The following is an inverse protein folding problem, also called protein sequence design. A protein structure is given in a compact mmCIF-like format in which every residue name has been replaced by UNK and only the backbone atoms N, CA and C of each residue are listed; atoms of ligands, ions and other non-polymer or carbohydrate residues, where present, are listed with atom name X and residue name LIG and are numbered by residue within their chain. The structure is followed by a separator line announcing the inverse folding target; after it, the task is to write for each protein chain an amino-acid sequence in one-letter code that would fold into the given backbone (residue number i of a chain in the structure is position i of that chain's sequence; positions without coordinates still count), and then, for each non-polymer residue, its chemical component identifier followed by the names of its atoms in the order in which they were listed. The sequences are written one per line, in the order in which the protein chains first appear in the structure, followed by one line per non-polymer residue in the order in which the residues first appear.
data_IF_505320014943
#
_entry.id   IF_505320014943
#
_cell.length_a   1.000
_cell.length_b   1.000
_cell.length_c   1.000
_cell.angle_alpha   90.00
_cell.angle_beta   90.00
_cell.angle_gamma   90.00
#
_symmetry.space_group_name_H-M   'P 1'
#
loop_
_entity.id
_entity.type
_entity.pdbx_description
1 polymer ?
#
# COMPACT_ATOMS: atom_id res chain seq x y z
N UNK A 1 43.85 -7.37 -14.04
CA UNK A 1 42.32 -6.44 -13.66
C UNK A 1 42.15 -5.90 -12.48
N UNK A 2 42.92 -4.85 -11.97
CA UNK A 2 42.37 -4.14 -10.69
C UNK A 2 41.16 -3.84 -10.58
N UNK A 3 40.12 -3.54 -9.37
CA UNK A 3 38.47 -3.64 -8.98
C UNK A 3 38.66 -2.21 -9.28
N UNK A 4 37.14 -1.87 -9.96
CA UNK A 4 36.39 -0.41 -10.15
C UNK A 4 35.20 -0.73 -8.92
N UNK A 5 35.79 0.03 -7.90
CA UNK A 5 34.14 -0.24 -6.71
C UNK A 5 35.06 0.47 -5.44
N UNK A 6 34.97 1.60 -5.58
CA UNK A 6 35.35 2.76 -4.38
C UNK A 6 35.31 4.44 -5.06
N UNK A 7 35.32 4.53 -6.03
CA UNK A 7 35.16 6.13 -6.62
C UNK A 7 34.12 7.18 -6.14
N UNK A 8 32.96 6.54 -5.82
CA UNK A 8 31.84 7.16 -5.48
C UNK A 8 32.07 8.07 -4.13
N UNK A 9 33.16 7.98 -3.34
CA UNK A 9 33.50 8.31 -2.07
C UNK A 9 34.43 9.41 -1.75
N UNK A 10 35.33 9.76 -3.05
CA UNK A 10 36.49 10.49 -3.19
C UNK A 10 35.92 11.56 -4.31
N UNK A 11 34.84 12.21 -3.94
CA UNK A 11 34.20 13.86 -5.00
C UNK A 11 34.76 14.27 -4.70
N UNK A 12 35.47 15.41 -4.95
CA UNK A 12 36.35 16.63 -4.74
C UNK A 12 35.40 17.14 -6.42
N UNK A 13 35.09 18.48 -5.42
CA UNK A 13 34.07 19.65 -7.03
C UNK A 13 35.17 20.17 -7.67
N UNK A 14 35.24 20.05 -8.98
CA UNK A 14 35.61 20.57 -10.28
C UNK A 14 36.10 22.07 -9.79
N UNK A 15 35.53 22.76 -9.00
CA UNK A 15 35.79 24.37 -8.65
C UNK A 15 35.97 24.28 -6.99
N UNK A 16 36.43 24.53 -6.38
CA UNK A 16 36.99 24.79 -4.81
C UNK A 16 35.86 26.05 -4.32
N UNK A 17 35.76 26.98 -5.25
CA UNK A 17 35.37 28.32 -4.94
C UNK A 17 34.01 28.68 -5.17
N UNK A 18 33.39 27.60 -5.57
CA UNK A 18 31.80 28.03 -6.15
C UNK A 18 31.11 28.35 -5.28
N UNK A 19 30.89 29.80 -5.17
CA UNK A 19 29.52 30.56 -4.34
C UNK A 19 28.36 29.71 -4.04
N UNK A 20 27.84 29.27 -4.71
CA UNK A 20 26.49 27.79 -4.86
C UNK A 20 27.09 27.08 -3.70
N UNK A 21 28.12 26.58 -3.11
CA UNK A 21 28.38 25.79 -1.96
C UNK A 21 28.33 26.11 -1.00
N UNK A 22 27.40 25.77 -0.43
CA UNK A 22 26.32 25.92 1.27
C UNK A 22 28.22 25.77 2.17
N UNK A 23 28.38 27.40 2.62
CA UNK A 23 29.59 27.05 4.26
C UNK A 23 28.92 26.42 4.65
N UNK A 24 29.62 25.58 5.59
CA UNK A 24 29.27 25.32 6.68
C UNK A 24 30.28 26.22 8.28
N UNK A 25 30.20 27.94 8.25
CA UNK A 25 30.77 28.50 8.78
C UNK A 25 30.02 28.57 9.74
N UNK A 26 29.70 27.66 11.13
CA UNK A 26 29.31 27.57 12.49
C UNK A 26 30.10 28.88 13.04
N UNK A 27 29.28 30.18 13.32
CA UNK A 27 29.36 31.54 14.15
C UNK A 27 29.00 30.87 15.19
N UNK A 28 30.22 30.60 16.27
CA UNK A 28 30.41 31.01 17.64
C UNK A 28 29.40 32.01 17.77
N UNK A 29 28.58 31.48 18.75
CA UNK A 29 27.34 32.33 19.64
C UNK A 29 27.36 31.52 20.60
N UNK A 30 27.88 31.86 21.62
CA UNK A 30 28.28 31.11 23.62
C UNK A 30 26.97 30.60 23.84
N UNK A 31 26.71 29.39 24.28
CA UNK A 31 25.67 29.01 24.63
C UNK A 31 25.42 28.91 26.69
N UNK A 32 24.35 29.29 26.86
CA UNK A 32 24.32 29.78 28.29
C UNK A 32 24.17 27.99 28.73
N UNK A 33 24.74 27.67 29.78
CA UNK A 33 24.60 26.23 30.67
C UNK A 33 22.89 26.13 30.59
N UNK A 34 22.39 24.91 30.55
CA UNK A 34 21.33 24.51 30.92
C UNK A 34 21.77 22.64 31.08
N UNK A 35 21.76 22.33 32.21
CA UNK A 35 22.25 21.01 32.40
C UNK A 35 21.71 19.68 31.59
N UNK A 36 22.40 19.09 31.18
CA UNK A 36 22.47 17.25 30.52
C UNK A 36 22.09 16.63 31.53
N UNK A 37 20.94 15.95 31.30
CA UNK A 37 20.66 14.36 31.57
C UNK A 37 20.95 13.76 30.54
N UNK A 38 22.18 13.06 30.19
CA UNK A 38 22.49 12.17 29.39
C UNK A 38 21.09 10.49 29.44
N UNK A 39 20.37 10.57 28.80
CA UNK A 39 20.14 9.01 28.71
C UNK A 39 21.16 8.42 27.18
N UNK A 40 22.11 7.98 27.38
CA UNK A 40 22.82 7.58 26.75
C UNK A 40 22.39 5.95 25.62
N UNK A 41 21.81 6.30 24.68
CA UNK A 41 21.07 5.28 23.55
C UNK A 41 22.31 4.34 23.14
N UNK A 42 22.70 3.69 23.81
CA UNK A 42 24.06 2.51 22.70
C UNK A 42 23.20 2.15 21.72
N UNK A 43 23.46 2.71 20.03
CA UNK A 43 22.96 1.97 19.56
C UNK A 43 24.76 1.00 18.58
N UNK A 44 24.39 0.32 18.91
CA UNK A 44 25.33 -1.43 18.89
C UNK A 44 24.84 -0.99 17.02
N UNK A 45 26.00 -0.68 15.81
CA UNK A 45 26.53 -1.17 14.51
C UNK A 45 26.84 -2.58 14.70
N UNK A 46 25.81 -3.05 14.20
CA UNK A 46 26.86 -4.99 14.16
C UNK A 46 27.11 -5.05 12.29
N UNK A 47 28.82 -5.29 12.41
CA UNK A 47 29.71 -5.37 11.82
C UNK A 47 29.39 -6.84 11.40
N UNK A 48 28.81 -7.18 9.92
CA UNK A 48 29.01 -8.69 9.60
C UNK A 48 29.85 -9.45 9.18
N UNK A 49 31.22 -8.85 9.66
CA UNK A 49 32.51 -9.31 9.23
C UNK A 49 32.94 -10.42 10.27
N UNK A 50 33.07 -10.22 11.53
CA UNK A 50 33.44 -10.76 12.98
C UNK A 50 32.95 -12.04 13.15
N UNK A 51 31.67 -13.00 12.48
CA UNK A 51 30.62 -13.88 13.17
C UNK A 51 31.33 -15.37 12.07
N UNK A 52 32.48 -15.48 11.91
CA UNK A 52 32.55 -17.13 11.24
C UNK A 52 34.01 -17.29 11.37
N UNK A 53 34.63 -16.88 12.41
CA UNK A 53 35.95 -17.46 12.98
C UNK A 53 35.40 -18.37 14.25
N UNK A 54 34.86 -18.10 14.84
CA UNK A 54 34.27 -18.70 16.56
C UNK A 54 33.71 -19.65 16.62
N UNK A 55 33.24 -20.33 16.02
CA UNK A 55 32.78 -21.50 15.63
C UNK A 55 33.52 -22.67 15.41
N UNK A 56 34.28 -23.15 15.90
CA UNK A 56 35.42 -24.18 15.11
C UNK A 56 35.04 -25.10 17.04
N UNK A 57 33.89 -25.52 16.97
CA UNK A 57 33.39 -26.24 18.46
C UNK A 57 34.42 -27.59 18.15
N UNK A 58 35.24 -27.97 18.98
CA UNK A 58 36.34 -29.15 18.62
C UNK A 58 35.60 -30.77 19.53
N UNK A 59 35.45 -31.46 18.09
CA UNK A 59 34.17 -32.53 18.51
C UNK A 59 35.33 -33.87 18.56
N UNK A 60 36.63 -33.29 19.79
CA UNK A 60 37.82 -34.91 19.94
C UNK A 60 36.81 -34.93 21.52
N UNK A 61 35.30 -34.48 22.30
CA UNK A 61 35.03 -34.93 23.12
C UNK A 61 34.49 -36.05 22.93
N UNK A 62 33.07 -36.14 21.54
CA UNK A 62 32.31 -36.33 20.99
C UNK A 62 32.49 -37.87 20.72
N UNK A 63 33.48 -38.11 20.04
CA UNK A 63 34.29 -39.16 19.04
C UNK A 63 34.63 -40.14 20.39
N UNK A 64 35.47 -39.64 20.85
CA UNK A 64 35.57 -40.62 22.28
C UNK A 64 34.05 -41.60 23.11
N UNK A 65 33.01 -40.44 22.98
CA UNK A 65 31.86 -41.15 23.83
C UNK A 65 31.33 -41.96 22.86
N UNK A 66 31.65 -41.91 21.34
CA UNK A 66 31.06 -42.49 20.54
C UNK A 66 31.47 -43.99 20.63
N UNK A 67 32.97 -44.22 20.70
CA UNK A 67 33.94 -45.07 21.05
C UNK A 67 34.06 -46.43 22.04
N UNK A 68 33.48 -45.56 23.10
CA UNK A 68 32.68 -46.21 24.41
C UNK A 68 31.86 -47.03 24.19
N UNK A 69 30.88 -45.86 23.62
CA UNK A 69 28.98 -46.95 23.71
C UNK A 69 29.61 -48.01 22.42
N UNK A 70 30.41 -47.93 21.20
CA UNK A 70 30.75 -49.20 20.35
C UNK A 70 31.39 -50.07 20.89
N UNK A 71 32.29 -50.00 21.94
CA UNK A 71 32.96 -51.22 22.79
C UNK A 71 31.92 -51.57 23.62
N UNK A 72 31.06 -51.11 24.19
CA UNK A 72 29.84 -51.75 24.93
C UNK A 72 29.26 -52.44 24.17
N UNK A 73 28.85 -52.43 23.28
CA UNK A 73 28.14 -53.08 21.79
C UNK A 73 28.34 -54.76 21.57
N UNK A 74 29.49 -54.76 21.52
CA UNK A 74 30.09 -55.54 20.92
C UNK A 74 30.17 -56.96 21.80
N UNK A 75 30.27 -56.98 23.09
CA UNK A 75 29.56 -57.63 24.00
C UNK A 75 28.60 -58.70 23.86
N UNK A 76 28.00 -58.61 23.46
CA UNK A 76 26.36 -59.01 23.19
C UNK A 76 26.41 -60.02 22.27
N UNK A 77 27.13 -60.17 21.23
CA UNK A 77 27.23 -60.77 19.91
C UNK A 77 28.32 -61.63 19.50
N UNK A 78 28.44 -62.64 19.92
CA UNK A 78 28.37 -63.88 19.69
C UNK A 78 28.09 -65.34 20.15
N UNK A 79 27.15 -66.22 19.49
CA UNK A 79 26.07 -67.27 20.18
C UNK A 79 27.32 -68.70 20.10
N UNK A 80 26.81 -69.98 20.74
CA UNK A 80 26.67 -71.17 20.48
C UNK A 80 25.83 -71.80 21.42
N UNK A 81 24.77 -72.07 21.15
CA UNK A 81 24.61 -73.72 20.77
C UNK A 81 24.87 -74.88 21.87
N UNK A 82 23.51 -74.87 22.24
CA UNK A 82 22.66 -76.89 22.64
C UNK A 82 21.76 -76.67 23.59
N UNK A 83 20.85 -77.25 23.83
CA UNK A 83 20.40 -78.62 24.05
C UNK A 83 18.91 -78.07 23.66
N UNK A 84 18.58 -79.03 23.47
CA UNK A 84 16.74 -79.50 23.08
C UNK A 84 15.78 -79.73 24.08
N UNK A 85 14.36 -79.59 23.78
CA UNK A 85 13.66 -79.97 24.36
C UNK A 85 13.37 -80.12 25.58
N UNK A 86 12.37 -80.12 26.70
CA UNK A 86 11.31 -80.57 27.25
C UNK A 86 9.70 -80.19 27.76
N UNK A 87 8.66 -80.23 27.28
CA UNK A 87 7.12 -79.99 27.87
C UNK A 87 6.66 -80.23 28.84
N UNK A 88 6.23 -78.83 29.49
CA UNK A 88 4.89 -79.01 30.35
C UNK A 88 5.18 -79.09 32.13
N UNK A 89 3.94 -77.78 32.10
CA UNK A 89 3.12 -77.71 33.16
C UNK A 89 3.48 -77.43 34.08
N UNK A 90 2.94 -75.98 35.40
CA UNK A 90 2.47 -75.82 36.48
C UNK A 90 3.74 -75.34 37.52
N UNK A 91 2.63 -74.85 38.30
CA UNK A 91 2.20 -74.21 40.12
C UNK A 91 3.39 -73.77 40.51
N UNK A 92 2.84 -72.58 41.03
CA UNK A 92 2.76 -71.89 42.37
C UNK A 92 4.51 -71.12 42.99
N UNK A 93 4.11 -69.83 42.94
CA UNK A 93 4.87 -69.04 44.23
C UNK A 93 5.70 -69.51 45.67
N UNK A 94 6.78 -69.07 45.47
CA UNK A 94 7.56 -67.89 46.26
C UNK A 94 9.05 -67.39 46.19
N UNK A 95 9.05 -65.86 46.34
CA UNK A 95 10.48 -65.35 46.22
C UNK A 95 11.70 -65.82 46.43
N UNK A 96 12.29 -64.99 45.62
CA UNK A 96 13.53 -64.41 45.42
C UNK A 96 13.76 -63.52 45.25
N UNK A 97 13.84 -62.20 45.80
CA UNK A 97 14.40 -60.74 45.96
C UNK A 97 15.41 -60.39 45.06
N UNK A 98 15.05 -60.35 43.20
CA UNK A 98 15.69 -59.55 42.27
C UNK A 98 14.85 -58.71 42.10
N UNK A 99 15.54 -57.57 42.44
CA UNK A 99 14.66 -56.34 41.57
C UNK A 99 14.56 -56.32 40.60
N UNK A 100 13.25 -56.56 39.94
CA UNK A 100 12.76 -56.46 39.12
C UNK A 100 12.62 -55.29 38.19
N UNK A 101 13.59 -54.93 37.65
CA UNK A 101 14.07 -53.44 36.43
C UNK A 101 13.12 -53.72 35.38
N UNK A 102 11.41 -53.30 36.02
CA UNK A 102 10.48 -52.68 35.32
C UNK A 102 10.98 -51.36 34.35
N UNK A 103 11.71 -51.81 33.39
CA UNK A 103 12.06 -50.88 32.33
C UNK A 103 10.77 -50.04 32.05
N UNK A 104 10.10 -49.25 31.56
CA UNK A 104 9.43 -48.33 31.11
C UNK A 104 9.04 -48.65 29.68
N UNK A 105 8.00 -49.09 29.29
CA UNK A 105 7.59 -49.58 28.09
C UNK A 105 7.94 -48.51 26.29
N UNK A 106 8.84 -48.83 26.10
CA UNK A 106 9.47 -47.72 25.02
C UNK A 106 8.41 -47.36 24.14
N UNK A 107 7.14 -47.64 24.15
CA UNK A 107 6.07 -47.36 23.34
C UNK A 107 4.78 -46.44 24.06
N UNK A 108 5.21 -46.44 25.43
CA UNK A 108 4.13 -45.71 26.20
C UNK A 108 4.19 -44.18 25.55
N UNK A 109 2.85 -43.46 25.90
CA UNK A 109 2.74 -42.01 25.77
C UNK A 109 3.30 -41.65 27.45
N UNK A 110 3.37 -41.75 28.43
CA UNK A 110 3.74 -41.50 29.76
C UNK A 110 5.26 -41.28 29.70
N UNK A 111 5.74 -41.98 28.63
CA UNK A 111 7.28 -42.30 28.67
C UNK A 111 8.25 -40.87 28.21
N UNK A 112 8.72 -40.27 29.36
CA UNK A 112 9.56 -38.97 29.30
C UNK A 112 10.30 -39.18 27.46
N UNK A 113 11.01 -39.71 26.85
CA UNK A 113 11.61 -39.63 25.58
C UNK A 113 10.54 -39.59 24.53
N UNK A 114 9.09 -40.20 24.82
CA UNK A 114 8.49 -39.89 24.07
C UNK A 114 7.51 -38.99 23.97
N UNK A 115 7.29 -37.97 25.22
CA UNK A 115 6.77 -36.80 25.34
C UNK A 115 7.47 -35.62 24.83
N UNK A 116 8.97 -35.95 24.84
CA UNK A 116 9.89 -34.72 24.14
C UNK A 116 9.57 -35.23 22.66
N UNK A 117 9.98 -36.27 22.31
CA UNK A 117 9.61 -36.51 20.51
C UNK A 117 8.42 -35.95 20.09
N UNK A 118 6.92 -36.20 21.06
CA UNK A 118 5.90 -35.65 20.15
C UNK A 118 5.66 -34.32 20.39
N UNK A 119 6.01 -33.63 21.06
CA UNK A 119 5.90 -32.04 21.30
C UNK A 119 7.24 -31.63 20.18
N UNK A 120 8.38 -32.38 19.74
CA UNK A 120 9.00 -32.09 18.86
C UNK A 120 8.45 -32.27 17.03
N UNK A 121 7.56 -33.39 17.09
CA UNK A 121 6.86 -33.52 16.21
C UNK A 121 5.79 -32.60 15.94
N UNK A 122 4.91 -32.25 16.97
CA UNK A 122 3.75 -31.37 17.16
C UNK A 122 4.76 -29.51 16.76
N UNK A 123 5.69 -29.41 16.70
CA UNK A 123 6.35 -27.90 16.54
C UNK A 123 7.07 -28.21 15.31
N UNK A 124 6.98 -29.64 14.58
CA UNK A 124 7.50 -29.35 13.21
C UNK A 124 6.65 -29.48 12.57
N UNK A 125 5.08 -30.10 12.54
CA UNK A 125 3.69 -29.82 11.93
C UNK A 125 3.34 -28.52 11.89
N UNK A 126 3.41 -27.77 13.19
CA UNK A 126 2.88 -26.41 12.98
C UNK A 126 3.83 -25.72 12.04
N UNK A 127 5.15 -25.76 11.71
CA UNK A 127 6.07 -24.92 11.14
C UNK A 127 6.16 -25.30 10.00
N UNK A 128 5.92 -26.60 9.51
CA UNK A 128 5.36 -27.09 8.55
C UNK A 128 4.01 -26.77 7.40
N UNK A 129 3.11 -26.20 8.30
CA UNK A 129 1.69 -26.01 7.96
C UNK A 129 2.12 -24.59 8.00
N UNK A 130 3.03 -24.12 8.94
CA UNK A 130 3.16 -22.58 8.47
C UNK A 130 3.59 -22.17 7.47
N UNK A 131 4.78 -22.84 6.76
CA UNK A 131 5.42 -23.17 5.36
C UNK A 131 4.64 -23.20 4.21
N UNK A 132 3.61 -24.12 4.66
CA UNK A 132 2.75 -24.86 3.56
C UNK A 132 1.60 -23.37 3.37
N UNK A 133 1.08 -22.52 4.27
CA UNK A 133 0.46 -21.45 4.34
C UNK A 133 1.42 -20.23 3.89
N UNK A 134 2.49 -19.96 3.61
CA UNK A 134 3.18 -18.92 3.56
C UNK A 134 3.91 -19.33 2.00
N UNK A 135 3.85 -20.74 1.66
CA UNK A 135 3.68 -21.12 -0.04
C UNK A 135 2.83 -20.61 -0.81
N UNK A 136 1.58 -20.65 -0.27
CA UNK A 136 0.14 -20.37 -0.76
C UNK A 136 0.06 -19.42 -0.89
N UNK A 137 0.41 -18.42 0.07
CA UNK A 137 0.39 -16.77 0.07
C UNK A 137 1.15 -16.29 -0.74
N UNK A 138 2.05 -16.95 -1.30
CA UNK A 138 2.99 -16.53 -2.59
C UNK A 138 1.87 -16.71 -4.03
N UNK A 139 1.11 -17.54 -3.90
CA UNK A 139 0.26 -16.94 -4.80
C UNK A 139 0.01 -15.51 -5.38
N UNK A 140 -0.30 -15.26 -6.87
CA UNK A 140 -1.39 -13.69 -6.93
C UNK A 140 -2.35 -13.29 -6.08
N UNK A 141 -2.38 -12.56 -5.36
CA UNK A 141 -3.66 -12.12 -4.31
C UNK A 141 -5.38 -12.14 -5.37
N UNK A 142 -4.80 -11.52 -6.24
CA UNK A 142 -6.04 -11.56 -7.26
C UNK A 142 -6.23 -13.08 -8.35
N UNK A 143 -7.31 -13.36 -8.32
CA UNK A 143 -7.89 -14.22 -9.35
C UNK A 143 -8.35 -13.42 -10.60
N UNK A 144 -7.96 -14.38 -11.86
CA UNK A 144 -8.54 -13.61 -13.03
C UNK A 144 -9.57 -13.53 -13.23
N UNK A 145 -10.37 -12.20 -13.67
CA UNK A 145 -11.92 -12.63 -13.95
C UNK A 145 -11.89 -13.05 -15.59
N UNK A 146 -12.96 -13.40 -15.43
CA UNK A 146 -13.28 -14.21 -16.92
C UNK A 146 -14.15 -13.00 -17.76
N UNK A 147 -14.23 -13.38 -18.82
CA UNK A 147 -14.40 -12.17 -20.10
C UNK A 147 -15.97 -11.72 -19.59
N UNK A 148 -16.70 -12.66 -19.69
CA UNK A 148 -18.32 -12.67 -19.42
C UNK A 148 -18.18 -11.66 -17.82
N UNK A 149 -17.46 -11.87 -16.88
CA UNK A 149 -17.80 -11.41 -15.40
C UNK A 149 -17.39 -9.83 -16.01
N UNK A 150 -16.38 -9.31 -16.72
CA UNK A 150 -15.89 -8.15 -17.22
C UNK A 150 -16.98 -7.63 -18.45
N UNK A 151 -17.76 -8.12 -19.05
CA UNK A 151 -18.72 -7.83 -19.90
C UNK A 151 -20.04 -7.29 -18.61
N UNK A 152 -20.23 -8.02 -17.97
CA UNK A 152 -21.49 -8.09 -17.02
C UNK A 152 -21.02 -6.60 -16.10
N UNK A 153 -19.74 -6.64 -15.78
CA UNK A 153 -19.43 -5.42 -14.48
C UNK A 153 -20.00 -4.02 -15.71
N UNK A 154 -18.77 -3.80 -17.02
CA UNK A 154 -18.94 -2.88 -17.91
C UNK A 154 -20.61 -2.90 -18.27
N UNK A 155 -21.31 -3.31 -18.39
CA UNK A 155 -22.50 -2.60 -18.65
C UNK A 155 -23.42 -2.60 -17.53
N UNK A 156 -23.04 -2.93 -16.58
CA UNK A 156 -23.48 -1.89 -15.30
C UNK A 156 -23.27 -0.52 -15.13
N UNK A 157 -21.95 -0.51 -15.50
CA UNK A 157 -21.34 0.81 -14.81
C UNK A 157 -21.26 2.11 -15.95
N UNK A 158 -20.86 1.32 -17.23
CA UNK A 158 -20.68 2.30 -18.71
C UNK A 158 -19.64 3.15 -18.51
N UNK A 159 -20.26 4.37 -18.78
CA UNK A 159 -19.02 5.43 -18.67
C UNK A 159 -18.32 5.48 -17.34
N UNK A 160 -18.71 5.35 -16.66
CA UNK A 160 -18.11 5.37 -15.09
C UNK A 160 -17.10 4.43 -15.23
N UNK A 161 -16.59 3.11 -15.85
CA UNK A 161 -15.22 2.85 -15.78
C UNK A 161 -14.38 3.15 -16.09
N UNK A 162 -13.28 3.51 -16.13
CA UNK A 162 -11.62 3.73 -15.83
C UNK A 162 -11.14 2.63 -15.98
N UNK A 163 -10.66 1.60 -15.87
CA UNK A 163 -9.50 0.52 -16.17
C UNK A 163 -10.16 -0.80 -15.93
N UNK A 164 -9.93 -1.69 -17.53
CA UNK A 164 -10.30 -2.96 -17.63
C UNK A 164 -9.00 -3.55 -17.38
N UNK A 165 -8.73 -4.75 -16.43
CA UNK A 165 -7.51 -6.07 -16.28
C UNK A 165 -8.05 -7.09 -16.04
N UNK A 166 -6.80 -8.09 -16.23
CA UNK A 166 -7.80 -9.22 -15.93
C UNK A 166 -7.58 -9.79 -14.77
N UNK A 167 -7.83 -9.00 -13.66
CA UNK A 167 -7.65 -8.98 -12.29
C UNK A 167 -8.43 -8.35 -11.63
N UNK A 168 -8.53 -6.71 -11.97
CA UNK A 168 -9.58 -6.31 -11.48
C UNK A 168 -9.79 -4.86 -12.52
N UNK A 169 -11.13 -4.38 -12.12
CA UNK A 169 -11.66 -3.35 -13.05
C UNK A 169 -12.19 -2.19 -12.08
N UNK A 170 -11.49 -0.81 -12.39
CA UNK A 170 -11.79 0.37 -11.60
C UNK A 170 -12.76 0.95 -12.09
N UNK A 171 -13.67 1.28 -11.10
CA UNK A 171 -15.05 1.96 -11.88
C UNK A 171 -14.62 3.90 -10.76
N UNK A 172 -14.80 4.99 -11.36
CA UNK A 172 -14.90 5.97 -11.01
C UNK A 172 -16.12 6.54 -10.98
N UNK A 173 -16.76 6.54 -9.48
CA UNK A 173 -17.53 7.71 -10.01
C UNK A 173 -17.67 9.41 -9.51
N UNK A 174 -16.83 9.69 -8.95
CA UNK A 174 -16.27 11.16 -8.06
C UNK A 174 -15.43 11.12 -7.80
N UNK A 175 -15.44 12.04 -5.99
CA UNK A 175 -13.92 11.84 -5.86
C UNK A 175 -13.25 10.43 -5.00
N UNK A 176 -14.57 9.10 -5.48
CA UNK A 176 -14.25 8.13 -4.88
C UNK A 176 -14.58 7.11 -6.16
N UNK A 177 -13.90 6.22 -5.83
CA UNK A 177 -14.08 5.15 -6.92
C UNK A 177 -13.98 3.62 -6.47
N UNK A 178 -14.32 2.88 -6.80
CA UNK A 178 -14.52 1.31 -6.32
C UNK A 178 -13.42 0.36 -7.62
N UNK A 179 -12.77 -0.49 -6.66
CA UNK A 179 -12.01 -1.89 -7.46
C UNK A 179 -12.93 -2.51 -7.21
N UNK A 180 -13.41 -3.68 -8.34
CA UNK A 180 -14.08 -4.30 -8.12
C UNK A 180 -12.89 -5.88 -8.82
N UNK A 181 -12.71 -6.83 -7.80
CA UNK A 181 -11.90 -7.90 -8.41
C UNK A 181 -12.61 -9.31 -7.35
N UNK A 182 -11.29 -10.11 -8.06
CA UNK A 182 -11.69 -11.94 -7.36
C UNK A 182 -10.41 -11.89 -6.57
N UNK A 183 -10.62 -12.27 -5.34
CA UNK A 183 -9.56 -12.20 -4.49
C UNK A 183 -9.43 -13.96 -4.26
N UNK A 184 -7.91 -14.21 -4.02
CA UNK A 184 -7.54 -15.20 -4.43
C UNK A 184 -7.37 -16.24 -2.89
N UNK A 185 -7.48 -15.75 -2.05
CA UNK A 185 -7.52 -16.08 -0.30
C UNK A 185 -9.06 -16.73 -0.04
N UNK A 186 -10.30 -15.70 -0.14
CA UNK A 186 -11.00 -16.36 0.06
C UNK A 186 -12.08 -16.73 -0.56
N UNK A 187 -11.47 -16.63 -1.61
CA UNK A 187 -12.28 -17.35 -2.89
C UNK A 187 -13.54 -16.08 -3.46
N UNK A 188 -13.41 -15.05 -3.00
CA UNK A 188 -14.66 -13.80 -2.95
C UNK A 188 -14.55 -12.92 -3.83
N UNK A 189 -15.95 -12.27 -4.49
CA UNK A 189 -15.77 -10.93 -5.30
C UNK A 189 -15.41 -9.67 -3.83
N UNK A 190 -14.59 -8.96 -4.31
CA UNK A 190 -14.55 -7.90 -3.52
C UNK A 190 -14.66 -6.49 -4.26
N UNK A 191 -15.42 -5.63 -3.24
CA UNK A 191 -15.48 -4.07 -3.65
C UNK A 191 -14.61 -3.52 -2.59
N UNK A 192 -13.78 -2.68 -3.04
CA UNK A 192 -12.88 -2.14 -2.47
C UNK A 192 -13.22 -0.50 -2.46
N UNK A 193 -13.52 0.49 -1.83
CA UNK A 193 -13.45 1.75 -1.84
C UNK A 193 -12.41 2.35 -2.52
N UNK A 194 -12.20 3.53 -3.25
CA UNK A 194 -10.69 4.24 -3.68
C UNK A 194 -11.15 5.81 -3.60
N UNK A 195 -10.06 6.46 -2.66
CA UNK A 195 -10.16 7.85 -3.25
C UNK A 195 -9.26 7.98 -4.34
N UNK A 196 -9.53 9.17 -4.51
CA UNK A 196 -8.94 9.89 -6.02
C UNK A 196 -7.99 11.42 -5.19
N UNK A 197 -7.22 11.45 -4.82
CA UNK A 197 -6.88 12.79 -4.11
C UNK A 197 -6.88 14.11 -5.03
N UNK A 198 -7.02 14.00 -6.21
CA UNK A 198 -6.56 15.08 -7.31
C UNK A 198 -7.46 14.98 -8.62
N UNK A 199 -6.99 15.74 -9.57
CA UNK A 199 -7.46 15.79 -11.17
C UNK A 199 -6.27 15.07 -12.01
N UNK A 200 -7.09 13.12 -11.40
CA UNK A 200 -6.56 11.88 -12.00
C UNK A 200 -6.30 11.71 -13.36
N UNK A 201 -5.07 11.51 -14.25
CA UNK A 201 -4.50 11.20 -15.62
C UNK A 201 -5.39 9.79 -16.09
N UNK A 202 -6.28 9.56 -17.22
CA UNK A 202 -7.17 8.66 -17.58
C UNK A 202 -6.09 7.42 -17.82
N UNK A 203 -5.05 8.08 -18.26
CA UNK A 203 -3.69 7.19 -18.95
C UNK A 203 -3.04 6.55 -17.42
N UNK A 204 -2.61 7.13 -16.62
CA UNK A 204 -2.76 6.43 -15.73
C UNK A 204 -2.93 7.22 -14.03
N UNK A 205 -3.56 6.12 -13.75
CA UNK A 205 -4.27 6.06 -12.75
C UNK A 205 -3.71 6.51 -11.58
N UNK A 206 -3.52 6.77 -10.53
CA UNK A 206 -2.98 7.01 -9.36
C UNK A 206 -4.29 6.72 -8.38
N UNK A 207 -4.44 6.05 -7.34
CA UNK A 207 -5.73 6.12 -6.34
C UNK A 207 -4.94 5.21 -5.34
N UNK A 208 -5.70 5.46 -3.56
CA UNK A 208 -5.21 5.26 -2.76
C UNK A 208 -6.83 4.72 -2.10
N UNK A 209 -6.84 3.66 -1.23
CA UNK A 209 -7.50 2.94 -0.70
C UNK A 209 -8.09 3.98 0.29
N UNK A 210 -9.46 3.85 0.26
CA UNK A 210 -10.13 4.77 1.67
C UNK A 210 -10.22 4.09 2.62
N UNK A 211 -9.55 4.82 3.48
CA UNK A 211 -9.26 4.42 4.87
C UNK A 211 -10.56 5.29 5.66
N UNK A 212 -11.40 5.29 6.79
CA UNK A 212 -12.28 5.82 7.56
C UNK A 212 -11.90 5.71 8.91
N UNK A 213 -10.82 6.68 9.49
CA UNK A 213 -9.87 6.19 10.70
C UNK A 213 -9.55 5.03 10.85
N UNK A 214 -9.79 4.45 11.73
CA UNK A 214 -8.88 2.81 11.63
C UNK A 214 -9.89 1.44 10.47
N UNK A 215 -10.86 2.02 9.79
CA UNK A 215 -12.03 1.33 9.29
C UNK A 215 -11.52 1.20 7.41
N UNK A 216 -11.19 0.23 7.02
CA UNK A 216 -11.20 -0.10 5.51
C UNK A 216 -12.65 -0.13 4.99
N UNK A 217 -12.71 0.66 4.12
CA UNK A 217 -14.14 0.21 3.10
C UNK A 217 -13.73 -0.56 2.30
N UNK A 218 -13.68 -2.05 2.30
CA UNK A 218 -14.37 -2.90 1.54
C UNK A 218 -15.06 -3.61 2.08
N UNK A 219 -15.75 -4.72 1.29
CA UNK A 219 -16.37 -5.94 1.44
C UNK A 219 -16.79 -7.07 0.11
N UNK A 220 -16.19 -8.54 0.98
CA UNK A 220 -15.94 -9.33 0.09
C UNK A 220 -17.61 -10.33 0.02
N UNK A 221 -18.02 -10.38 -1.23
CA UNK A 221 -19.17 -11.33 -1.48
C UNK A 221 -18.71 -13.28 -2.00
N UNK A 222 -19.76 -13.39 -2.15
CA UNK A 222 -19.74 -14.72 -2.47
C UNK A 222 -20.38 -14.79 -4.40
N UNK A 223 -21.34 -13.49 -4.71
CA UNK A 223 -21.61 -14.01 -5.90
C UNK A 223 -21.04 -12.60 -6.68
N UNK A 224 -20.82 -12.34 -8.13
CA UNK A 224 -20.48 -11.32 -8.47
C UNK A 224 -21.43 -10.17 -8.53
N UNK A 225 -23.10 -10.62 -8.93
CA UNK A 225 -24.24 -9.70 -8.58
C UNK A 225 -24.57 -9.07 -7.42
N UNK A 226 -23.88 -9.63 -6.42
CA UNK A 226 -24.27 -9.14 -5.13
C UNK A 226 -23.17 -8.36 -4.70
N UNK A 227 -22.29 -8.46 -5.43
CA UNK A 227 -20.51 -7.36 -5.40
C UNK A 227 -20.99 -5.76 -6.16
N UNK A 228 -21.29 -6.02 -7.57
CA UNK A 228 -22.41 -5.11 -8.21
C UNK A 228 -23.33 -4.19 -7.48
N UNK A 229 -24.58 -4.98 -6.86
CA UNK A 229 -25.51 -4.22 -6.10
C UNK A 229 -24.95 -3.53 -4.95
N UNK A 230 -23.99 -3.84 -4.31
CA UNK A 230 -23.41 -3.20 -2.87
C UNK A 230 -22.53 -2.27 -3.58
N UNK A 231 -21.57 -2.52 -4.83
CA UNK A 231 -21.29 -1.33 -5.63
C UNK A 231 -22.06 0.00 -5.89
N UNK A 232 -23.59 -0.21 -6.63
CA UNK A 232 -24.24 0.51 -6.79
C UNK A 232 -24.57 1.31 -5.33
N UNK A 233 -25.03 0.40 -4.27
CA UNK A 233 -25.59 1.64 -2.95
C UNK A 233 -24.20 2.15 -2.04
N UNK A 234 -22.82 1.45 -2.36
CA UNK A 234 -21.47 2.68 -1.97
C UNK A 234 -21.68 3.74 -3.08
N UNK A 235 -21.95 4.10 -4.31
CA UNK A 235 -22.14 5.16 -5.39
C UNK A 235 -23.23 5.94 -4.93
N UNK A 236 -24.43 5.77 -3.86
CA UNK A 236 -25.44 6.32 -3.84
C UNK A 236 -25.74 6.94 -2.60
N UNK A 237 -25.25 5.88 -1.42
CA UNK A 237 -25.55 6.22 -0.10
C UNK A 237 -24.25 5.90 0.75
N UNK A 238 -23.86 6.37 2.06
CA UNK A 238 -22.73 6.27 2.95
C UNK A 238 -22.18 7.56 2.64
N UNK A 239 -21.04 7.19 3.31
CA UNK A 239 -19.23 8.23 3.54
C UNK A 239 -19.39 8.74 1.87
N UNK A 240 -19.49 7.73 0.78
CA UNK A 240 -18.79 8.02 -0.74
C UNK A 240 -20.09 8.36 -1.67
N UNK A 241 -21.43 8.16 -1.52
CA UNK A 241 -22.64 8.34 -2.19
C UNK A 241 -22.76 9.79 -1.89
N UNK A 242 -22.52 10.70 -1.01
CA UNK A 242 -23.38 11.64 -1.11
C UNK A 242 -22.16 12.93 -1.05
N UNK A 243 -21.37 13.66 -1.76
CA UNK A 243 -20.49 14.41 -2.52
C UNK A 243 -21.19 15.76 -2.75
N UNK A 244 -21.25 16.99 -1.71
CA UNK A 244 -21.69 18.10 -1.64
C UNK A 244 -20.07 18.85 -2.68
N UNK A 245 -20.95 19.32 -3.78
CA UNK A 245 -19.88 19.86 -4.79
C UNK A 245 -20.35 21.81 -4.28
N UNK A 246 -18.97 22.43 -4.09
CA UNK A 246 -19.32 23.65 -3.87
C UNK A 246 -19.15 24.65 -5.55
N UNK A 247 -18.57 24.47 -6.28
CA UNK A 247 -18.24 24.71 -7.79
C UNK A 247 -18.00 23.87 -8.70
N UNK A 248 -18.70 24.08 -10.29
CA UNK A 248 -17.84 23.64 -11.39
C UNK A 248 -17.22 24.41 -11.99
N UNK A 249 -15.84 23.39 -12.63
CA UNK A 249 -15.47 24.25 -13.89
C UNK A 249 -16.22 24.33 -15.11
N UNK A 250 -15.78 25.50 -15.46
CA UNK A 250 -16.16 26.18 -16.92
C UNK A 250 -15.68 26.17 -17.74
N UNK A 251 -14.04 26.75 -17.23
CA UNK A 251 -13.20 27.33 -18.40
C UNK A 251 -11.68 26.96 -17.82
N UNK A 252 -10.47 27.76 -18.47
CA UNK A 252 -9.24 27.82 -17.44
C UNK A 252 -8.47 28.44 -18.79
N UNK A 253 -7.63 29.14 -17.91
CA UNK A 253 -7.36 30.28 -18.27
C UNK A 253 -5.50 30.13 -18.30
N UNK A 254 -4.75 29.83 -18.79
CA UNK A 254 -3.75 29.39 -19.29
C UNK A 254 -2.83 30.83 -18.65
N UNK A 255 -3.14 31.57 -19.13
CA UNK A 255 -2.28 32.96 -19.21
C UNK A 255 -2.12 33.88 -17.42
N UNK A 256 -3.33 33.89 -17.18
CA UNK A 256 -4.01 34.03 -15.81
C UNK A 256 -3.83 32.98 -14.81
N UNK A 257 -3.31 31.92 -14.85
CA UNK A 257 -3.10 30.38 -14.34
C UNK A 257 -4.49 30.57 -13.38
N UNK A 258 -5.74 31.08 -14.08
CA UNK A 258 -6.68 31.11 -13.56
C UNK A 258 -8.14 29.68 -13.43
N UNK A 259 -8.80 29.02 -12.81
CA UNK A 259 -9.91 28.09 -12.98
C UNK A 259 -11.41 29.00 -12.96
N UNK A 260 -12.33 28.98 -14.05
CA UNK A 260 -12.98 29.85 -13.90
C UNK A 260 -14.23 28.79 -13.99
N UNK A 261 -15.20 28.96 -12.80
CA UNK A 261 -16.35 28.28 -11.99
C UNK A 261 -17.51 28.50 -12.08
N UNK A 262 -18.79 28.25 -12.25
CA UNK A 262 -20.01 28.11 -11.85
C UNK A 262 -20.36 27.51 -11.02
N UNK A 263 -21.56 27.46 -11.23
CA UNK A 263 -22.81 26.02 -10.39
C UNK A 263 -22.99 25.02 -11.03
N UNK A 264 -23.29 25.47 -12.44
CA UNK A 264 -23.45 24.70 -14.04
C UNK A 264 -21.76 23.71 -14.06
N UNK A 265 -22.21 22.62 -13.93
CA UNK A 265 -20.90 22.10 -14.67
C UNK A 265 -20.67 21.70 -16.50
N UNK A 266 -19.38 21.97 -16.78
CA UNK A 266 -19.06 21.72 -18.35
C UNK A 266 -18.91 20.79 -18.57
N UNK A 267 -18.99 19.76 -19.08
CA UNK A 267 -18.54 18.49 -19.80
C UNK A 267 -17.49 19.08 -20.78
N UNK A 268 -16.52 18.68 -20.45
CA UNK A 268 -15.09 18.45 -21.20
C UNK A 268 -14.64 17.17 -22.14
N UNK A 269 -14.21 17.33 -23.37
CA UNK A 269 -13.72 16.38 -24.11
C UNK A 269 -12.61 15.74 -23.61
N UNK A 270 -11.96 14.49 -23.89
CA UNK A 270 -10.63 14.09 -23.40
C UNK A 270 -9.71 14.85 -23.97
N UNK A 271 -9.74 15.33 -24.98
CA UNK A 271 -8.73 16.38 -25.34
C UNK A 271 -8.52 17.62 -24.40
N UNK A 272 -9.27 18.17 -24.64
CA UNK A 272 -9.83 19.43 -23.57
C UNK A 272 -8.87 18.99 -21.81
N UNK A 273 -9.62 17.86 -21.67
CA UNK A 273 -9.56 17.09 -20.05
C UNK A 273 -7.62 17.16 -20.38
N UNK A 274 -7.38 16.77 -21.11
CA UNK A 274 -6.26 16.10 -21.22
C UNK A 274 -4.70 17.58 -20.99
N UNK A 275 -5.15 18.49 -21.53
CA UNK A 275 -4.66 19.72 -21.38
C UNK A 275 -4.90 20.26 -20.03
N UNK A 276 -5.93 20.70 -19.77
CA UNK A 276 -6.15 21.18 -18.19
C UNK A 276 -5.18 20.12 -17.21
N UNK A 277 -5.82 18.47 -17.22
CA UNK A 277 -4.89 17.67 -16.14
C UNK A 277 -2.74 18.43 -16.19
N UNK A 278 -2.76 18.02 -17.75
CA UNK A 278 -1.43 18.22 -17.85
C UNK A 278 -0.64 20.00 -17.47
N UNK A 279 -1.65 20.85 -17.92
CA UNK A 279 -1.29 22.50 -17.06
C UNK A 279 -1.34 22.71 -15.66
N UNK A 280 -2.66 21.71 -14.80
CA UNK A 280 -2.86 21.63 -13.59
C UNK A 280 -1.58 20.95 -12.50
N UNK A 281 -0.69 20.03 -13.44
CA UNK A 281 0.12 19.73 -12.69
C UNK A 281 1.25 20.35 -12.65
N UNK A 282 1.64 21.26 -14.06
CA UNK A 282 2.62 22.21 -14.00
C UNK A 282 2.40 23.30 -13.16
N UNK A 283 1.23 23.51 -12.70
CA UNK A 283 0.92 24.86 -11.97
C UNK A 283 0.45 25.07 -10.52
N UNK A 284 0.38 23.70 -10.31
CA UNK A 284 -1.18 23.23 -9.14
C UNK A 284 -0.92 24.22 -7.98
N UNK A 285 0.13 24.79 -7.55
CA UNK A 285 0.04 26.00 -6.03
C UNK A 285 -0.36 27.20 -6.82
N UNK A 286 -0.20 27.75 -7.90
CA UNK A 286 -0.29 28.69 -8.41
C UNK A 286 -1.41 28.97 -8.98
N UNK A 287 -2.68 27.82 -8.79
CA UNK A 287 -3.47 28.19 -9.42
C UNK A 287 -4.72 29.02 -8.69
N UNK A 288 -5.51 30.47 -9.26
CA UNK A 288 -6.17 30.51 -8.42
C UNK A 288 -7.96 30.41 -9.20
N UNK A 289 -8.93 30.24 -8.49
CA UNK A 289 -10.48 29.96 -9.00
C UNK A 289 -11.01 31.26 -8.76
N UNK A 290 -11.50 31.71 -9.96
CA UNK A 290 -12.69 33.08 -10.48
C UNK A 290 -14.14 32.34 -10.61
N UNK A 291 -14.86 32.81 -10.02
CA UNK A 291 -16.35 32.69 -10.16
C UNK A 291 -16.59 33.46 -11.89
N UNK A 292 -17.38 32.79 -12.17
CA UNK A 292 -17.84 33.53 -13.50
C UNK A 292 -19.14 34.71 -13.32
N UNK A 293 -18.64 35.47 -13.69
CA UNK A 293 -19.59 37.18 -14.25
C UNK A 293 -19.28 37.80 -12.42
N UNK A 294 -18.43 37.01 -11.91
CA UNK A 294 -18.32 37.87 -10.73
C UNK A 294 -16.41 38.68 -11.06
N UNK A 295 -16.55 39.87 -10.82
CA UNK A 295 -15.35 40.51 -10.55
C UNK A 295 -14.22 40.36 -9.18
N UNK A 296 -13.17 39.54 -9.06
CA UNK A 296 -12.28 39.69 -8.38
C UNK A 296 -11.30 40.67 -8.00
N UNK A 297 -10.80 40.50 -7.18
CA UNK A 297 -9.42 41.55 -7.00
C UNK A 297 -8.49 41.57 -7.98
N UNK A 298 -8.46 40.81 -8.88
CA UNK A 298 -7.14 40.57 -10.17
C UNK A 298 -7.74 41.37 -11.08
N UNK A 299 -9.37 41.21 -11.70
CA UNK A 299 -9.82 41.70 -12.46
C UNK A 299 -9.59 43.25 -12.02
N UNK A 300 -10.17 43.86 -11.46
CA UNK A 300 -10.20 45.11 -10.36
C UNK A 300 -9.13 45.87 -10.82
N UNK A 301 -7.73 44.86 -10.16
CA UNK A 301 -6.52 45.91 -10.37
C UNK A 301 -5.80 45.69 -11.95
N UNK A 302 -6.58 44.76 -12.60
CA UNK A 302 -6.40 44.99 -14.22
C UNK A 302 -7.00 46.13 -14.76
N UNK A 303 -8.37 46.02 -14.58
CA UNK A 303 -9.36 47.56 -14.99
C UNK A 303 -8.44 48.39 -14.35
N UNK A 304 -8.20 48.86 -13.33
CA UNK A 304 -7.22 49.54 -12.85
C UNK A 304 -5.98 50.34 -13.48
N UNK A 305 -5.25 49.33 -13.44
CA UNK A 305 -4.20 49.42 -14.85
C UNK A 305 -4.56 49.89 -15.58
N UNK A 306 -5.62 49.28 -17.00
CA UNK A 306 -5.67 49.79 -17.57
C UNK A 306 -6.23 51.33 -17.94
N UNK A 307 -7.14 51.75 -16.92
CA UNK A 307 -7.22 53.23 -16.92
C UNK A 307 -6.22 54.02 -16.47
N UNK A 308 -5.48 53.81 -15.98
CA UNK A 308 -4.53 54.36 -15.94
C UNK A 308 -3.28 54.28 -16.99
N UNK A 309 -3.45 53.46 -17.84
CA UNK A 309 -2.93 53.34 -19.21
C UNK A 309 -3.45 54.13 -19.81
N UNK A 310 -4.65 54.28 -20.32
CA UNK A 310 -5.71 55.29 -20.99
C UNK A 310 -5.40 56.92 -20.78
N UNK A 311 -4.85 56.79 -19.04
CA UNK A 311 -5.04 58.64 -18.47
C UNK A 311 -6.24 59.10 -17.99
N UNK A 312 -7.37 58.07 -17.58
CA UNK A 312 -8.25 57.83 -16.83
C UNK A 312 -8.21 58.00 -15.29
N UNK A 313 -9.22 58.86 -14.75
CA UNK A 313 -8.66 59.17 -13.23
C UNK A 313 -9.10 58.16 -12.36
N UNK A 314 -9.14 57.80 -11.66
CA UNK A 314 -9.51 56.53 -11.12
C UNK A 314 -10.32 56.97 -9.41
N UNK A 315 -11.57 56.77 -9.59
CA UNK A 315 -12.56 57.22 -8.60
C UNK A 315 -11.69 56.16 -7.05
N UNK A 316 -11.35 57.53 -6.07
CA UNK A 316 -10.97 56.20 -4.47
C UNK A 316 -11.96 55.47 -4.12
N UNK A 317 -13.47 55.38 -4.76
CA UNK A 317 -14.26 54.22 -4.22
C UNK A 317 -13.53 52.92 -4.52
N UNK A 318 -13.26 53.20 -6.20
CA UNK A 318 -12.58 51.72 -6.90
C UNK A 318 -11.69 50.99 -5.89
N UNK A 319 -10.52 52.17 -5.30
CA UNK A 319 -9.47 51.66 -4.39
C UNK A 319 -10.26 50.65 -3.17
N UNK A 320 -11.20 51.72 -2.70
CA UNK A 320 -12.07 50.66 -1.46
C UNK A 320 -12.97 49.51 -1.75
N UNK A 321 -13.20 49.66 -3.26
CA UNK A 321 -14.05 48.30 -3.47
C UNK A 321 -12.80 47.43 -3.80
N UNK A 322 -11.84 47.01 -4.35
CA UNK A 322 -10.66 46.56 -4.22
C UNK A 322 -10.13 45.88 -2.82
N UNK A 323 -10.14 46.93 -2.02
CA UNK A 323 -9.63 45.97 -0.40
C UNK A 323 -10.70 45.32 0.01
N UNK A 324 -11.78 45.98 -0.15
CA UNK A 324 -13.03 45.30 0.14
C UNK A 324 -13.59 43.88 0.30
N UNK A 325 -12.91 43.21 -1.44
CA UNK A 325 -13.03 41.84 -2.11
C UNK A 325 -11.83 40.67 -1.41
N UNK A 326 -12.49 39.85 -0.74
CA UNK A 326 -12.07 39.02 -0.74
C UNK A 326 -10.68 38.25 -1.33
N UNK A 327 -9.66 37.97 -0.98
CA UNK A 327 -8.56 37.20 -1.65
C UNK A 327 -8.60 36.23 -2.53
N UNK A 328 -7.96 35.95 -3.69
CA UNK A 328 -8.85 35.31 -4.80
C UNK A 328 -8.32 33.85 -3.93
N UNK A 329 -9.91 33.06 -4.50
CA UNK A 329 -9.63 31.64 -3.80
C UNK A 329 -8.14 30.48 -4.56
N UNK A 330 -7.83 29.78 -3.33
CA UNK A 330 -6.83 28.77 -3.82
C UNK A 330 -7.83 27.45 -4.22
N UNK A 331 -7.20 26.81 -5.47
CA UNK A 331 -7.89 25.44 -6.31
C UNK A 331 -7.37 24.33 -5.57
N UNK A 332 -7.88 24.29 -4.25
CA UNK A 332 -7.98 23.32 -3.33
C UNK A 332 -9.19 22.42 -3.30
N UNK A 333 -8.60 20.96 -3.27
CA UNK A 333 -10.24 19.79 -3.05
C UNK A 333 -10.62 20.10 -4.67
N UNK A 334 -9.79 19.87 -5.52
CA UNK A 334 -10.52 19.89 -6.69
C UNK A 334 -10.34 18.20 -7.18
N UNK A 335 -11.60 17.59 -7.66
CA UNK A 335 -12.03 16.52 -8.25
C UNK A 335 -12.70 16.30 -9.52
N UNK A 336 -12.22 15.37 -10.48
CA UNK A 336 -12.57 15.02 -11.52
C UNK A 336 -13.08 13.57 -11.70
N UNK A 337 -14.17 13.53 -12.73
CA UNK A 337 -14.79 12.13 -13.07
C UNK A 337 -15.38 12.25 -14.28
N UNK A 338 -15.18 10.71 -14.45
CA UNK A 338 -16.05 10.75 -16.09
C UNK A 338 -17.16 10.88 -16.05
N UNK A 339 -17.95 11.47 -17.46
CA UNK A 339 -19.79 11.28 -17.31
C UNK A 339 -20.27 11.16 -19.17
N UNK A 340 -21.29 10.48 -19.02
CA UNK A 340 -21.86 10.10 -20.04
C UNK A 340 -21.72 11.26 -21.47
N UNK A 341 -21.23 10.22 -22.55
CA UNK A 341 -21.01 11.22 -23.72
C UNK A 341 -22.42 10.55 -24.66
N UNK A 342 -23.11 11.87 -24.62
CA UNK A 342 -24.76 11.23 -25.38
C UNK A 342 -24.85 11.12 -26.92
N UNK A 343 -23.34 11.09 -27.33
CA UNK A 343 -22.88 10.87 -28.78
C UNK A 343 -22.74 10.08 -28.97
N UNK A 344 -22.09 8.88 -28.15
CA UNK A 344 -21.57 7.67 -28.03
C UNK A 344 -22.32 6.45 -27.70
N UNK A 345 -22.27 5.85 -28.68
CA UNK A 345 -23.54 4.38 -28.44
C UNK A 345 -23.18 3.43 -28.67
N UNK A 346 -21.38 2.98 -28.63
CA UNK A 346 -20.60 1.87 -28.43
C UNK A 346 -20.52 0.96 -27.09
N UNK A 347 -20.37 -0.06 -27.21
CA UNK A 347 -19.53 -0.76 -25.91
C UNK A 347 -18.29 -0.44 -24.81
N UNK A 348 -17.39 -0.28 -25.70
CA UNK A 348 -15.98 0.23 -25.67
C UNK A 348 -15.96 1.62 -24.59
N UNK A 349 -16.51 0.94 -23.40
CA UNK A 349 -16.28 2.44 -22.00
C UNK A 349 -15.02 2.05 -21.55
N UNK A 350 -14.08 1.49 -22.00
CA UNK A 350 -12.94 1.35 -21.13
C UNK A 350 -11.71 2.73 -21.62
N UNK A 351 -11.84 2.96 -22.94
CA UNK A 351 -11.62 4.00 -24.09
C UNK A 351 -11.76 5.55 -23.23
N UNK A 352 -10.79 6.08 -23.10
CA UNK A 352 -11.36 7.66 -22.60
C UNK A 352 -11.89 8.47 -23.30
N UNK A 353 -11.11 8.39 -24.54
CA UNK A 353 -11.99 9.37 -25.49
C UNK A 353 -13.16 9.11 -25.92
N UNK A 354 -14.18 7.57 -25.57
CA UNK A 354 -15.54 7.75 -25.43
C UNK A 354 -16.48 8.57 -24.33
N UNK A 355 -15.75 9.25 -23.37
CA UNK A 355 -16.29 9.84 -22.24
C UNK A 355 -16.13 11.32 -22.54
N UNK A 356 -16.87 11.90 -21.21
CA UNK A 356 -16.65 12.99 -20.97
C UNK A 356 -16.41 13.20 -20.35
N UNK A 357 -15.61 14.56 -19.23
CA UNK A 357 -15.48 14.37 -18.23
C UNK A 357 -15.77 15.94 -17.51
N UNK A 358 -16.33 15.99 -16.05
CA UNK A 358 -16.28 16.85 -15.67
C UNK A 358 -15.38 17.04 -14.38
N UNK A 359 -15.56 18.74 -13.72
CA UNK A 359 -14.42 19.21 -12.91
C UNK A 359 -14.82 20.08 -12.10
N UNK A 360 -14.73 19.28 -10.69
CA UNK A 360 -15.33 20.02 -9.45
C UNK A 360 -14.97 20.33 -8.10
N UNK A 361 -15.05 21.32 -7.58
CA UNK A 361 -14.21 21.13 -6.42
C UNK A 361 -15.21 21.22 -5.31
N UNK A 362 -14.99 20.25 -4.28
CA UNK A 362 -15.29 19.67 -3.05
C UNK A 362 -15.30 20.72 -1.92
N UNK A 363 -16.54 20.56 -1.03
CA UNK A 363 -15.93 21.11 0.21
C UNK A 363 -15.11 20.48 0.98
N UNK A 364 -14.16 21.25 2.03
CA UNK A 364 -13.21 20.73 2.62
C UNK A 364 -13.92 19.88 3.38
N UNK A 365 -13.95 18.36 3.45
CA UNK A 365 -13.86 17.49 4.64
C UNK A 365 -13.41 17.84 6.20
#
# INVERSE_FOLDING_TARGET
MKNKRNEIFDYKPSNSKDPRIPSLDINKTEPQELENKEVKVKINKINNEQLNEDLKIDNSKAKNLIQKLKESSNFVKNPLSNSNEIKNQVHEENLETQSKLILPDPNSDLNILNSFSKKREKSVNLINKTQEVMKTLKNEPHIKLTEEEKIKIMKNFKYKIVKVTNREILIKNSKYGFEIHHNNTDKRYWVITICFEELWNPRKINYINLWSGNSFIGYGFNTLDQCIEETKKLMVSGKTGNIIWKDFVVDWNKETKRFIVADKAKKFTYEEYKKIVKWYHENKIWILVKQEKIKDYEDIMQEAKEKRKNGEQLSPLFEIQAKLIEPPRKANYIFSYPVENPKYKGKDYENPENKLYEIAFGFSE
#
